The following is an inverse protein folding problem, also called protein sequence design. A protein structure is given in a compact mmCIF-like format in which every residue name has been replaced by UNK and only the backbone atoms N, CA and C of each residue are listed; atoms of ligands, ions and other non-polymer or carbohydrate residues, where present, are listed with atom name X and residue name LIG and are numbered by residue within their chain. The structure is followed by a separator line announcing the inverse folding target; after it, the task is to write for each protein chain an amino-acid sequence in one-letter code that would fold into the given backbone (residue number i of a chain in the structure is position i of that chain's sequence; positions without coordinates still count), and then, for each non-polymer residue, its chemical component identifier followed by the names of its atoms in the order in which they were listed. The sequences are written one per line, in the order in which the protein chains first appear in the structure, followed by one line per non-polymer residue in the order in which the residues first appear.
data_IF_929079869543
#
_entry.id   IF_929079869543
#
_cell.length_a   1.000
_cell.length_b   1.000
_cell.length_c   1.000
_cell.angle_alpha   90.00
_cell.angle_beta   90.00
_cell.angle_gamma   90.00
#
_symmetry.space_group_name_H-M   'P 1'
#
loop_
_entity.id
_entity.type
_entity.pdbx_description
1 polymer ?
#
# COMPACT_ATOMS: atom_id res chain seq x y z
N UNK A 1 -1.05 18.11 20.81
CA UNK A 1 0.05 17.44 19.55
C UNK A 1 -0.72 17.40 18.82
N UNK A 2 -0.14 17.79 17.71
CA UNK A 2 -1.17 18.08 16.24
C UNK A 2 -1.07 16.72 15.56
N UNK A 3 -1.59 15.84 15.48
CA UNK A 3 -1.84 14.42 14.92
C UNK A 3 -1.63 14.87 13.22
N UNK A 4 -2.86 15.76 12.69
CA UNK A 4 -2.89 16.35 11.36
C UNK A 4 -1.80 17.01 10.96
N UNK A 5 -0.49 17.04 11.83
CA UNK A 5 0.81 17.44 10.97
C UNK A 5 2.14 16.35 10.89
N UNK A 6 1.81 14.93 10.76
CA UNK A 6 2.40 14.17 10.89
C UNK A 6 1.88 13.79 9.59
N UNK A 7 3.24 12.89 8.79
CA UNK A 7 3.40 12.14 7.85
C UNK A 7 2.58 10.93 7.81
N UNK A 8 3.24 10.19 9.05
CA UNK A 8 2.24 8.92 9.23
C UNK A 8 1.02 9.28 8.85
N UNK A 9 0.40 9.84 9.04
CA UNK A 9 -1.50 10.70 9.30
C UNK A 9 -1.82 10.77 7.66
N UNK A 10 -1.55 11.48 7.31
CA UNK A 10 -1.44 11.97 5.53
C UNK A 10 -1.29 10.85 4.85
N UNK A 11 -0.24 9.66 4.87
CA UNK A 11 0.49 9.05 4.16
C UNK A 11 -1.04 6.94 4.46
N UNK A 12 -1.34 7.25 5.67
CA UNK A 12 -2.09 6.39 5.99
C UNK A 12 -3.29 6.67 5.57
N UNK A 13 -3.98 7.81 5.51
CA UNK A 13 -5.32 8.50 5.22
C UNK A 13 -5.45 8.01 3.40
N UNK A 14 -4.08 8.19 2.95
CA UNK A 14 -4.23 8.26 1.44
C UNK A 14 -4.39 6.72 1.17
N UNK A 15 -3.39 5.82 2.08
CA UNK A 15 -2.98 4.00 1.63
C UNK A 15 -4.96 4.07 1.67
N UNK A 16 -5.42 4.59 2.65
CA UNK A 16 -7.18 3.91 2.92
C UNK A 16 -7.85 4.43 2.03
N UNK A 17 -7.65 5.65 0.95
CA UNK A 17 -8.73 6.12 0.03
C UNK A 17 -7.94 5.58 -1.27
N UNK A 18 -7.14 4.70 -1.74
CA UNK A 18 -6.79 3.99 -2.77
C UNK A 18 -7.20 2.52 -2.44
N UNK A 19 -6.75 2.34 -1.32
CA UNK A 19 -7.59 0.86 -1.23
C UNK A 19 -9.23 0.77 -1.02
N UNK A 20 -9.58 1.95 -0.98
CA UNK A 20 -11.25 1.60 -1.18
C UNK A 20 -11.97 2.31 -2.62
N UNK A 21 -10.63 2.69 -3.28
CA UNK A 21 -10.78 3.14 -4.54
C UNK A 21 -10.56 1.63 -5.79
N UNK A 22 -9.73 0.97 -5.24
CA UNK A 22 -9.82 -0.33 -5.51
C UNK A 22 -10.56 -1.20 -5.00
N UNK A 23 -10.68 -1.50 -4.41
CA UNK A 23 -12.19 -2.24 -3.40
C UNK A 23 -13.43 -1.63 -4.41
N UNK A 24 -13.69 -0.87 -4.63
CA UNK A 24 -15.21 -0.10 -5.34
C UNK A 24 -14.88 -0.36 -7.06
N UNK A 25 -13.55 -1.29 -7.39
CA UNK A 25 -13.41 -1.51 -8.74
C UNK A 25 -13.06 -0.09 -9.61
N UNK A 26 -12.62 0.99 -9.10
CA UNK A 26 -12.31 2.28 -9.79
C UNK A 26 -10.97 1.88 -10.77
N UNK A 27 -9.89 0.78 -9.60
CA UNK A 27 -8.65 0.34 -10.20
C UNK A 27 -8.69 -0.35 -10.92
N UNK A 28 -9.30 -1.31 -12.39
CA UNK A 28 -9.56 -2.18 -13.03
C UNK A 28 -7.60 -2.89 -13.09
N UNK A 29 -6.95 -2.10 -12.85
CA UNK A 29 -5.44 -2.49 -13.59
C UNK A 29 -4.67 -2.65 -12.25
N UNK A 30 -5.21 -2.63 -10.92
CA UNK A 30 -4.65 -2.43 -9.72
C UNK A 30 -2.99 -1.36 -9.23
N UNK A 31 -3.12 -0.26 -10.61
CA UNK A 31 -2.39 -0.04 -10.84
C UNK A 31 -1.84 1.02 -9.13
N UNK A 32 -2.70 1.76 -9.29
CA UNK A 32 -2.86 2.32 -7.67
C UNK A 32 -2.30 1.71 -6.71
N UNK A 33 -2.89 0.52 -6.18
CA UNK A 33 -2.48 -0.10 -5.45
C UNK A 33 -0.85 -0.93 -5.72
N UNK A 34 -0.72 -1.43 -6.59
CA UNK A 34 0.67 -2.00 -6.68
C UNK A 34 1.65 -1.23 -7.02
N UNK A 35 1.54 -0.81 -8.10
CA UNK A 35 2.39 0.17 -8.50
C UNK A 35 2.86 1.43 -7.87
N UNK A 36 1.95 2.00 -7.00
CA UNK A 36 2.44 2.97 -5.92
C UNK A 36 3.33 2.72 -4.90
N UNK A 37 2.95 1.35 -4.67
CA UNK A 37 3.83 0.97 -3.31
C UNK A 37 5.24 -0.04 -4.06
N UNK A 38 6.40 0.27 -3.96
CA UNK A 38 7.55 -0.35 -4.46
C UNK A 38 7.48 -1.93 -3.48
N UNK A 39 7.13 -1.62 -1.81
CA UNK A 39 7.34 -3.03 -1.62
C UNK A 39 6.29 -3.97 -2.07
N UNK A 40 5.12 -3.50 -2.46
CA UNK A 40 4.10 -4.30 -2.96
C UNK A 40 4.48 -4.56 -4.22
N UNK A 41 4.75 -4.09 -5.26
CA UNK A 41 5.20 -4.33 -6.75
C UNK A 41 6.56 -5.56 -6.62
N UNK A 42 7.80 -5.49 -5.72
CA UNK A 42 8.73 -6.26 -5.39
C UNK A 42 8.27 -7.69 -5.15
N UNK A 43 6.99 -7.58 -4.48
CA UNK A 43 6.82 -9.05 -3.66
C UNK A 43 5.66 -9.70 -3.92
N UNK A 44 4.68 -8.68 -4.53
CA UNK A 44 3.61 -9.36 -6.18
C UNK A 44 4.18 -10.63 -6.77
N UNK A 45 5.26 -10.60 -7.71
CA UNK A 45 5.54 -11.95 -8.38
C UNK A 45 6.43 -12.89 -7.31
N UNK A 46 6.44 -12.69 -6.15
CA UNK A 46 7.28 -13.46 -5.24
C UNK A 46 6.79 -14.42 -4.57
N UNK A 47 7.14 -15.46 -4.51
CA UNK A 47 6.50 -16.90 -3.69
C UNK A 47 6.93 -16.70 -2.46
N UNK A 48 6.23 -17.33 -1.60
CA UNK A 48 4.86 -17.68 -1.48
C UNK A 48 3.71 -16.34 -1.41
N UNK A 49 4.57 -15.22 -1.15
CA UNK A 49 3.54 -14.12 -1.25
C UNK A 49 2.68 -13.43 -2.41
N UNK A 50 3.00 -14.04 -3.54
CA UNK A 50 1.99 -13.88 -4.66
C UNK A 50 0.55 -14.29 -4.19
N UNK A 51 0.64 -15.69 -4.16
CA UNK A 51 -0.71 -16.59 -3.45
C UNK A 51 -1.43 -15.67 -2.39
N UNK A 52 -0.58 -15.09 -1.86
CA UNK A 52 -1.48 -13.89 -0.49
C UNK A 52 -2.36 -12.77 -1.36
N UNK A 53 -1.72 -12.26 -2.16
CA UNK A 53 -2.20 -11.24 -3.13
C UNK A 53 -2.65 -11.02 -4.33
N UNK A 54 -2.54 -11.92 -4.98
CA UNK A 54 -3.63 -12.71 -6.19
C UNK A 54 -3.96 -13.98 -6.21
N UNK A 55 -5.48 -13.49 -6.30
CA UNK A 55 -6.36 -14.87 -6.64
C UNK A 55 -6.24 -15.21 -7.68
N UNK A 56 -5.40 -16.20 -8.13
CA UNK A 56 -5.13 -16.96 -9.17
C UNK A 56 -6.26 -17.91 -9.56
N UNK A 57 -7.02 -18.37 -8.38
CA UNK A 57 -8.34 -19.06 -8.31
C UNK A 57 -9.67 -18.43 -9.82
N UNK A 58 -10.03 -17.48 -9.17
CA UNK A 58 -10.64 -16.50 -9.51
C UNK A 58 -10.51 -16.37 -11.32
N UNK A 59 -9.11 -16.15 -11.21
CA UNK A 59 -8.43 -15.34 -12.40
C UNK A 59 -8.31 -16.68 -13.83
N UNK A 60 -8.69 -18.16 -13.16
CA UNK A 60 -9.15 -18.99 -14.22
C UNK A 60 -10.46 -19.30 -14.67
N UNK A 61 -10.91 -18.43 -13.56
CA UNK A 61 -12.93 -18.97 -13.98
C UNK A 61 -13.29 -17.36 -15.07
N UNK A 62 -12.00 -16.62 -15.40
CA UNK A 62 -12.43 -15.03 -16.26
C UNK A 62 -11.56 -15.54 -17.15
N UNK A 63 -12.23 -15.33 -18.31
CA UNK A 63 -11.89 -15.50 -20.08
C UNK A 63 -11.08 -14.71 -20.21
N UNK A 64 -11.04 -13.52 -19.19
CA UNK A 64 -10.26 -12.09 -19.32
C UNK A 64 -9.26 -12.22 -18.17
N UNK A 65 -7.59 -12.60 -18.51
CA UNK A 65 -6.32 -12.29 -17.81
C UNK A 65 -6.67 -11.04 -17.00
N UNK A 66 -7.53 -10.16 -17.20
CA UNK A 66 -7.18 -8.56 -16.77
C UNK A 66 -7.75 -8.42 -15.71
N UNK A 67 -8.43 -9.58 -15.17
CA UNK A 67 -9.96 -9.65 -13.94
C UNK A 67 -8.85 -10.33 -12.60
N UNK A 68 -7.60 -10.12 -12.46
CA UNK A 68 -6.90 -11.30 -11.10
C UNK A 68 -7.41 -10.29 -10.10
N UNK A 69 -7.99 -11.05 -9.21
CA UNK A 69 -8.93 -10.25 -7.89
C UNK A 69 -7.34 -9.95 -6.98
N UNK A 70 -7.98 -9.10 -5.97
CA UNK A 70 -6.77 -8.59 -5.25
C UNK A 70 -7.14 -9.11 -3.75
N UNK A 71 -6.37 -9.89 -2.95
CA UNK A 71 -7.19 -10.40 -2.03
C UNK A 71 -6.61 -9.64 -0.84
N UNK A 72 -7.11 -9.63 0.09
CA UNK A 72 -7.46 -8.64 1.36
C UNK A 72 -5.98 -8.51 1.93
N UNK A 73 -4.99 -9.34 1.68
CA UNK A 73 -3.59 -9.35 2.74
C UNK A 73 -2.57 -8.48 2.08
N UNK A 74 -3.14 -8.11 1.03
CA UNK A 74 -2.46 -6.80 -0.53
C UNK A 74 -2.84 -5.66 -0.06
N UNK A 75 -4.32 -5.36 0.71
CA UNK A 75 -4.76 -4.30 1.52
C UNK A 75 -4.09 -3.73 2.96
N UNK A 76 -3.76 -4.67 3.35
CA UNK A 76 -2.81 -5.16 4.74
C UNK A 76 -1.49 -4.42 4.31
N UNK A 77 -0.58 -5.10 3.32
CA UNK A 77 0.42 -4.81 3.06
C UNK A 77 0.52 -3.49 2.42
N UNK A 78 -0.20 -2.79 1.58
CA UNK A 78 -0.33 -1.62 1.40
C UNK A 78 -0.48 -0.47 2.08
N UNK A 79 -1.20 -0.30 3.31
CA UNK A 79 -1.23 0.34 4.34
C UNK A 79 -0.03 0.12 5.22
N UNK A 80 0.57 -0.81 5.68
CA UNK A 80 1.56 -1.51 6.47
C UNK A 80 2.85 -0.68 5.56
N UNK A 81 3.02 -0.42 4.78
CA UNK A 81 4.12 0.29 4.23
C UNK A 81 3.99 1.87 3.87
N UNK A 82 2.63 2.18 3.68
CA UNK A 82 2.85 3.65 3.81
C UNK A 82 2.67 4.12 5.07
N UNK A 83 2.42 3.60 6.05
CA UNK A 83 2.33 3.67 7.50
C UNK A 83 3.63 3.64 7.70
N UNK A 84 4.43 2.61 7.64
CA UNK A 84 5.72 3.00 7.82
C UNK A 84 6.67 3.78 7.16
N UNK A 85 6.68 3.91 6.00
CA UNK A 85 7.05 5.39 5.35
C UNK A 85 6.87 6.64 6.15
N UNK A 86 5.48 6.48 6.45
CA UNK A 86 5.14 7.92 6.83
C UNK A 86 5.53 7.67 8.38
N UNK A 87 6.03 7.13 9.24
CA UNK A 87 6.22 6.56 10.16
C UNK A 87 8.19 7.19 10.53
N UNK A 88 9.03 6.59 8.92
CA UNK A 88 10.31 6.78 9.23
C UNK A 88 10.54 8.40 8.40
N UNK A 89 9.92 8.93 8.33
CA UNK A 89 9.68 10.48 7.34
C UNK A 89 9.13 10.82 8.66
N UNK A 90 8.52 10.96 9.87
CA UNK A 90 8.40 11.26 10.82
C UNK A 90 9.53 11.72 11.90
N UNK A 91 10.00 10.05 11.69
CA UNK A 91 11.29 10.09 12.58
C UNK A 91 12.61 10.82 12.02
N UNK A 92 12.49 11.14 10.80
CA UNK A 92 13.73 11.76 9.82
C UNK A 92 13.40 13.43 10.70
N UNK A 93 12.72 14.05 10.48
CA UNK A 93 11.93 15.08 10.68
C UNK A 93 12.49 15.23 12.00
N UNK A 94 12.11 14.43 13.11
CA UNK A 94 12.69 14.79 14.68
C UNK A 94 13.45 14.41 14.92
N UNK A 95 14.62 13.57 14.08
CA UNK A 95 16.32 13.40 14.68
C UNK A 95 16.66 15.03 13.81
N UNK A 96 16.04 15.39 12.78
CA UNK A 96 17.25 16.57 12.23
C UNK A 96 16.62 18.06 13.47
N UNK A 97 15.59 18.18 13.14
CA UNK A 97 14.87 19.20 14.27
C UNK A 97 15.99 18.97 15.80
N UNK A 98 16.30 17.64 16.16
CA UNK A 98 16.89 17.40 17.57
C UNK A 98 18.09 17.84 17.14
N UNK A 99 18.61 17.90 16.11
CA UNK A 99 20.40 17.81 15.69
C UNK A 99 20.21 19.57 15.43
N UNK A 100 19.48 20.29 15.22
CA UNK A 100 19.29 21.80 15.21
C UNK A 100 19.40 22.51 16.41
N UNK A 101 18.84 21.51 17.71
CA UNK A 101 19.08 22.70 18.80
C UNK A 101 19.91 22.31 19.47
N UNK A 102 21.19 21.30 19.06
CA UNK A 102 22.05 20.92 19.89
C UNK A 102 23.63 22.12 19.38
#
# INVERSE_FOLDING_TARGET
MVFYKKATFWFSVISILICLNNYWGNDDKHILLIGLNPVLNSIVYTEPFRHWILDFESAKLATDSATIRILFPAYIIHFASFFLIGLLIDLLIRRKSRKDKS
#
